data_IF_248944144482
#
_entry.id   IF_248944144482
#
_cell.length_a   1.000
_cell.length_b   1.000
_cell.length_c   1.000
_cell.angle_alpha   90.00
_cell.angle_beta   90.00
_cell.angle_gamma   90.00
#
_symmetry.space_group_name_H-M   'P 1'
#
loop_
_entity.id
_entity.type
_entity.pdbx_description
1 polymer ?
#
# COMPACT_ATOMS: atom_id res chain seq x y z
N UNK A 1 -26.50 -12.91 96.37
CA UNK A 1 -27.88 -13.17 95.51
C UNK A 1 -27.60 -11.54 94.86
N UNK A 2 -28.06 -11.90 93.79
CA UNK A 2 -28.86 -11.15 92.72
C UNK A 2 -28.74 -11.93 91.47
N UNK A 3 -29.31 -12.91 91.25
CA UNK A 3 -28.81 -13.82 89.59
C UNK A 3 -30.71 -12.80 88.84
N UNK A 4 -30.14 -13.12 87.70
CA UNK A 4 -31.05 -13.28 86.34
C UNK A 4 -30.66 -13.67 85.30
N UNK A 5 -30.01 -14.49 84.34
CA UNK A 5 -31.06 -15.69 83.52
C UNK A 5 -31.06 -14.34 82.25
N UNK A 6 -31.06 -14.57 80.93
CA UNK A 6 -31.12 -15.86 80.03
C UNK A 6 -30.43 -15.09 78.91
N UNK A 7 -29.58 -16.43 78.09
CA UNK A 7 -30.13 -17.63 77.19
C UNK A 7 -29.93 -16.90 75.58
N UNK A 8 -29.61 -17.55 74.61
CA UNK A 8 -29.58 -17.14 73.10
C UNK A 8 -29.01 -16.44 72.61
N UNK A 9 -28.53 -16.76 70.89
CA UNK A 9 -28.68 -17.81 70.45
C UNK A 9 -27.06 -17.41 69.43
N UNK A 10 -26.18 -18.52 69.21
CA UNK A 10 -26.53 -19.75 68.08
C UNK A 10 -25.77 -18.03 66.88
N UNK A 11 -24.82 -19.59 65.71
CA UNK A 11 -24.74 -19.21 64.51
C UNK A 11 -23.46 -18.42 63.71
N UNK A 12 -22.47 -18.76 64.03
CA UNK A 12 -21.82 -19.17 62.35
C UNK A 12 -21.81 -17.93 61.65
N UNK A 13 -20.64 -17.21 61.07
CA UNK A 13 -20.20 -17.03 59.75
C UNK A 13 -18.71 -17.39 59.84
N UNK A 14 -18.31 -18.40 59.21
CA UNK A 14 -16.71 -18.22 58.70
C UNK A 14 -16.89 -17.33 57.51
N UNK A 15 -16.13 -16.45 58.20
CA UNK A 15 -15.60 -15.06 56.75
C UNK A 15 -14.24 -15.89 56.40
N UNK A 16 -15.00 -16.59 55.27
CA UNK A 16 -13.87 -17.24 54.18
C UNK A 16 -13.30 -15.85 53.74
N UNK A 17 -12.13 -14.86 53.99
CA UNK A 17 -11.22 -14.25 53.50
C UNK A 17 -10.99 -14.80 51.86
N UNK A 18 -11.70 -14.01 51.01
CA UNK A 18 -11.79 -14.22 49.68
C UNK A 18 -10.77 -12.92 49.32
N UNK A 19 -9.80 -13.53 49.21
CA UNK A 19 -8.11 -12.99 48.70
C UNK A 19 -8.57 -13.00 47.77
N UNK A 20 -9.00 -11.84 47.24
CA UNK A 20 -9.62 -10.73 46.07
C UNK A 20 -7.91 -10.11 45.70
N UNK A 21 -7.02 -11.24 45.07
CA UNK A 21 -6.07 -10.44 44.32
C UNK A 21 -6.30 -9.88 43.22
N UNK A 22 -5.96 -8.29 43.67
CA UNK A 22 -6.08 -7.20 42.44
C UNK A 22 -5.39 -7.78 41.51
N UNK A 23 -6.39 -8.37 40.48
CA UNK A 23 -6.62 -8.43 39.40
C UNK A 23 -5.83 -7.36 38.73
N UNK A 24 -4.71 -6.66 38.65
CA UNK A 24 -4.54 -5.47 38.05
C UNK A 24 -4.53 -6.22 36.59
N UNK A 25 -5.26 -5.91 35.61
CA UNK A 25 -5.55 -5.82 34.03
C UNK A 25 -4.82 -4.73 33.58
N UNK A 26 -3.35 -5.24 33.22
CA UNK A 26 -2.33 -4.35 32.17
C UNK A 26 -3.30 -3.71 31.75
N UNK A 27 -3.17 -2.47 31.62
CA UNK A 27 -4.26 -1.41 30.55
C UNK A 27 -3.16 -1.40 29.46
N UNK A 28 -3.37 -1.97 28.35
CA UNK A 28 -2.75 -2.33 27.19
C UNK A 28 -2.44 -0.93 27.08
N UNK A 29 -1.00 -0.30 27.10
CA UNK A 29 -0.65 1.05 27.03
C UNK A 29 -0.30 1.27 25.56
N UNK A 30 -1.73 2.36 25.19
CA UNK A 30 -2.17 2.65 23.66
C UNK A 30 -0.18 3.02 23.03
N UNK A 31 0.01 2.15 21.96
CA UNK A 31 0.92 2.98 21.01
C UNK A 31 0.97 4.65 20.91
N UNK A 32 2.35 4.99 20.92
CA UNK A 32 2.55 6.36 20.34
C UNK A 32 1.79 6.79 19.60
N UNK A 33 1.66 5.87 18.38
CA UNK A 33 1.00 5.79 16.74
C UNK A 33 -0.31 6.15 17.12
N UNK A 34 -0.89 5.14 17.65
CA UNK A 34 -2.38 4.93 17.57
C UNK A 34 -2.84 6.24 18.76
N UNK A 35 -2.28 6.93 19.68
CA UNK A 35 -2.82 7.87 20.25
C UNK A 35 -2.19 9.54 19.54
N UNK A 36 -1.39 9.06 18.79
CA UNK A 36 -1.51 10.38 17.77
C UNK A 36 -2.39 10.72 16.54
N UNK A 37 -2.82 9.17 16.07
CA UNK A 37 -3.96 8.97 15.24
C UNK A 37 -4.89 9.45 15.42
N UNK A 38 -5.34 9.07 16.94
CA UNK A 38 -6.17 9.65 17.69
C UNK A 38 -6.74 11.06 17.67
N UNK A 39 -5.42 11.82 18.33
CA UNK A 39 -5.41 13.74 18.24
C UNK A 39 -5.32 13.75 16.63
N UNK A 40 -4.75 13.48 15.78
CA UNK A 40 -5.06 13.64 14.69
C UNK A 40 -6.49 13.80 14.25
N UNK A 41 -7.09 12.77 14.33
CA UNK A 41 -8.83 12.46 13.55
C UNK A 41 -9.46 13.53 14.43
N UNK A 42 -8.88 13.97 15.54
CA UNK A 42 -9.76 15.16 16.10
C UNK A 42 -9.16 16.34 16.09
N UNK A 43 -8.46 16.48 15.19
CA UNK A 43 -7.73 17.75 14.81
C UNK A 43 -7.02 18.30 16.37
N UNK A 44 -6.44 17.62 16.96
CA UNK A 44 -6.14 18.23 18.46
C UNK A 44 -4.21 18.30 18.15
N UNK A 45 -3.74 19.43 17.43
CA UNK A 45 -2.17 19.63 17.31
C UNK A 45 -1.41 19.58 19.04
N UNK A 46 -2.19 20.44 19.49
CA UNK A 46 -1.89 20.58 21.28
C UNK A 46 -1.55 18.85 21.53
N UNK A 47 -2.49 18.01 21.85
CA UNK A 47 -2.13 16.84 22.17
C UNK A 47 -1.41 15.96 20.66
N UNK A 48 -1.47 16.01 19.94
CA UNK A 48 0.18 15.65 19.16
C UNK A 48 1.24 16.15 18.98
N UNK A 49 1.02 17.27 19.43
CA UNK A 49 2.57 17.59 20.64
C UNK A 49 3.00 17.24 21.67
N UNK A 50 1.52 17.23 22.42
CA UNK A 50 2.35 16.40 23.77
C UNK A 50 2.50 14.97 24.12
N UNK A 51 1.84 14.40 22.92
CA UNK A 51 1.96 12.92 22.80
C UNK A 51 3.58 12.81 22.92
N UNK A 52 4.02 13.69 21.46
CA UNK A 52 5.36 13.19 20.80
C UNK A 52 6.57 13.86 22.52
N UNK A 53 6.22 14.73 22.76
CA UNK A 53 7.21 15.55 24.09
C UNK A 53 7.08 14.63 24.98
N UNK A 54 6.30 13.86 25.08
CA UNK A 54 5.75 13.01 26.59
C UNK A 54 6.47 11.25 26.46
N UNK A 55 6.56 11.11 25.34
CA UNK A 55 6.69 9.78 24.80
C UNK A 55 8.06 9.75 23.43
N UNK A 56 8.58 10.83 23.58
CA UNK A 56 9.63 11.10 22.24
C UNK A 56 10.15 9.68 22.43
N UNK A 57 11.40 8.91 23.02
CA UNK A 57 12.11 7.82 22.89
C UNK A 57 11.54 6.54 22.18
N UNK A 58 9.52 6.67 22.35
CA UNK A 58 9.13 5.44 21.79
C UNK A 58 8.67 6.13 20.17
N UNK A 59 9.05 7.33 19.57
CA UNK A 59 8.79 8.03 18.22
C UNK A 59 9.70 7.19 16.71
N UNK A 60 11.03 7.24 17.01
CA UNK A 60 11.44 6.66 16.13
C UNK A 60 10.98 5.24 15.75
N UNK A 61 11.23 4.49 16.35
CA UNK A 61 10.48 2.77 16.38
C UNK A 61 8.74 2.86 16.16
N UNK A 62 8.12 3.48 16.43
CA UNK A 62 6.99 3.87 15.74
C UNK A 62 6.76 4.27 14.28
N UNK A 63 7.90 5.21 13.99
CA UNK A 63 7.68 5.96 12.55
C UNK A 63 8.25 5.08 11.57
N UNK A 64 9.24 4.15 12.53
CA UNK A 64 9.93 3.06 11.48
C UNK A 64 8.83 2.33 11.15
N UNK A 65 7.91 1.47 12.05
CA UNK A 65 7.14 0.52 11.98
C UNK A 65 6.28 0.72 11.08
N UNK A 66 5.70 2.55 11.17
CA UNK A 66 4.99 2.53 9.80
C UNK A 66 5.21 2.62 9.05
N UNK A 67 6.52 3.24 8.61
CA UNK A 67 7.11 3.10 6.87
C UNK A 67 7.53 1.89 6.67
N UNK A 68 8.23 0.65 7.38
CA UNK A 68 8.16 -0.65 7.15
C UNK A 68 7.02 -1.41 6.01
N UNK A 69 5.69 -0.76 7.32
CA UNK A 69 4.48 -1.43 7.00
C UNK A 69 4.16 -1.05 5.13
N UNK A 70 4.24 0.39 5.37
CA UNK A 70 3.40 1.27 4.18
C UNK A 70 4.27 0.98 2.85
N UNK A 71 5.45 0.25 3.32
CA UNK A 71 6.87 -0.41 2.23
C UNK A 71 6.56 -1.65 1.39
N UNK A 72 5.96 -2.86 2.64
CA UNK A 72 5.98 -4.12 2.48
C UNK A 72 5.37 -4.39 1.67
N UNK A 73 4.39 -3.84 0.59
CA UNK A 73 3.62 -4.10 -0.26
C UNK A 73 2.16 -5.51 0.11
N UNK A 74 1.89 -5.12 1.49
CA UNK A 74 0.46 -5.21 1.66
C UNK A 74 -0.44 -4.08 2.26
N UNK A 75 0.16 -2.81 2.00
CA UNK A 75 -0.76 -1.84 2.54
C UNK A 75 -1.23 -1.27 1.29
N UNK A 76 -2.48 -1.07 1.11
CA UNK A 76 -3.16 -0.13 -0.41
C UNK A 76 -2.86 1.50 -0.50
N UNK A 77 -2.69 1.59 -1.97
CA UNK A 77 -2.39 3.42 -2.23
C UNK A 77 -2.53 4.02 -1.46
N UNK A 78 -3.81 4.06 -0.63
CA UNK A 78 -4.56 5.20 -0.14
C UNK A 78 -3.97 5.37 1.64
N UNK A 79 -3.95 4.07 1.94
CA UNK A 79 -3.05 3.72 2.98
C UNK A 79 -1.67 4.02 3.17
N UNK A 80 -0.99 3.53 2.45
CA UNK A 80 0.11 3.96 2.30
C UNK A 80 0.92 5.64 2.75
N UNK A 81 -0.16 6.36 1.25
CA UNK A 81 -0.17 7.61 1.62
C UNK A 81 -0.49 8.48 3.20
N UNK A 82 -1.86 7.30 3.79
CA UNK A 82 -1.99 7.82 4.80
C UNK A 82 -1.23 7.92 5.55
N UNK A 83 0.01 6.74 6.25
CA UNK A 83 0.70 5.92 7.06
C UNK A 83 2.16 6.99 6.99
N UNK A 84 2.36 7.29 5.47
CA UNK A 84 3.49 8.18 5.61
C UNK A 84 3.41 9.81 5.74
N UNK A 85 1.95 10.06 5.91
CA UNK A 85 1.63 11.47 6.27
C UNK A 85 1.76 11.13 7.78
N UNK A 86 0.52 10.38 8.39
CA UNK A 86 1.53 10.47 10.09
C UNK A 86 2.19 10.31 10.44
N UNK A 87 3.29 9.29 9.72
CA UNK A 87 4.47 9.60 10.09
C UNK A 87 5.47 10.76 9.51
N UNK A 88 5.64 11.43 8.83
CA UNK A 88 6.05 12.38 8.55
C UNK A 88 5.73 13.84 9.63
N UNK A 89 4.49 13.71 9.87
CA UNK A 89 3.78 14.37 10.91
C UNK A 89 4.73 14.33 11.84
N UNK A 90 4.32 13.20 12.67
CA UNK A 90 5.35 12.45 14.06
C UNK A 90 6.60 12.37 13.87
N UNK A 91 7.27 12.72 12.91
CA UNK A 91 8.95 13.02 12.75
C UNK A 91 9.64 14.38 12.66
N UNK A 92 8.69 15.49 11.72
CA UNK A 92 8.76 16.26 11.98
C UNK A 92 8.24 17.10 13.30
N UNK A 93 7.58 16.53 13.94
CA UNK A 93 7.30 17.28 15.44
C UNK A 93 8.43 16.88 16.20
N UNK A 94 9.02 15.62 16.15
CA UNK A 94 9.89 15.36 16.94
C UNK A 94 11.57 16.01 16.62
N UNK A 95 11.20 15.84 15.15
CA UNK A 95 12.47 17.36 15.08
C UNK A 95 12.52 18.72 15.70
N UNK A 96 11.13 18.91 16.25
CA UNK A 96 11.26 20.36 16.73
C UNK A 96 11.84 20.46 18.20
N UNK A 97 11.08 18.95 18.78
CA UNK A 97 11.11 18.37 20.35
C UNK A 97 12.93 18.43 20.60
N UNK A 98 13.42 17.29 19.60
CA UNK A 98 14.02 16.60 19.59
C UNK A 98 15.97 17.40 19.65
N UNK A 99 15.44 18.20 18.21
CA UNK A 99 16.51 18.86 17.42
C UNK A 99 17.26 17.64 16.21
N UNK A 100 16.78 17.02 15.89
CA UNK A 100 16.93 15.50 15.38
C UNK A 100 16.07 15.32 14.41
N UNK A 101 17.04 15.91 12.82
CA UNK A 101 15.75 16.24 11.76
C UNK A 101 15.84 15.06 10.99
N UNK A 102 16.96 13.63 11.80
CA UNK A 102 16.97 12.59 10.59
C UNK A 102 15.97 11.57 9.83
N UNK A 103 15.07 11.56 11.13
CA UNK A 103 13.66 10.86 11.28
C UNK A 103 12.38 11.45 9.87
N UNK A 104 12.72 12.70 9.77
CA UNK A 104 11.77 13.29 9.20
C UNK A 104 12.29 13.12 7.38
N UNK A 105 13.90 13.47 7.51
CA UNK A 105 14.30 12.97 6.16
C UNK A 105 14.58 11.61 5.71
N UNK A 106 13.94 10.56 6.45
CA UNK A 106 14.40 8.99 6.39
C UNK A 106 12.82 8.42 5.71
N UNK A 107 11.76 9.71 6.50
CA UNK A 107 10.33 9.12 6.15
C UNK A 107 10.04 9.48 4.37
N UNK A 108 10.72 11.36 4.52
CA UNK A 108 11.01 11.66 2.95
C UNK A 108 11.47 11.13 1.90
N UNK A 109 12.55 10.83 2.33
CA UNK A 109 13.06 9.89 1.42
C UNK A 109 12.24 8.54 1.04
N UNK A 110 11.80 7.46 1.87
CA UNK A 110 11.43 6.31 1.61
C UNK A 110 9.97 6.96 0.91
N UNK A 111 9.30 7.71 1.18
CA UNK A 111 7.42 8.01 0.51
C UNK A 111 8.34 8.95 -1.05
N UNK A 112 9.50 9.51 -1.37
CA UNK A 112 9.69 9.38 -2.93
C UNK A 112 9.98 8.00 -2.91
N UNK A 113 10.92 7.13 -2.81
CA UNK A 113 11.13 6.03 -3.41
C UNK A 113 9.95 5.17 -3.55
N UNK A 114 8.47 5.29 -2.73
CA UNK A 114 7.75 4.69 -2.99
C UNK A 114 6.69 5.37 -4.35
N UNK A 115 6.86 6.71 -4.22
CA UNK A 115 5.81 7.71 -5.37
C UNK A 115 6.58 7.02 -6.08
N UNK A 116 8.45 7.04 -6.40
CA UNK A 116 8.81 6.77 -7.29
C UNK A 116 8.57 5.34 -8.35
N UNK A 117 8.20 4.59 -7.61
CA UNK A 117 7.67 3.24 -7.56
C UNK A 117 6.43 3.44 -8.14
N UNK A 118 5.44 3.82 -7.63
CA UNK A 118 4.04 4.43 -8.28
C UNK A 118 4.13 5.60 -9.41
N UNK A 119 5.71 6.34 -9.32
CA UNK A 119 5.32 7.22 -10.74
C UNK A 119 5.94 6.34 -11.82
N UNK A 120 6.46 5.15 -11.76
CA UNK A 120 6.34 4.01 -13.10
C UNK A 120 4.69 3.95 -13.23
N UNK A 121 4.23 4.95 -14.20
CA UNK A 121 2.74 5.67 -14.41
C UNK A 121 1.76 4.90 -14.26
N UNK A 122 1.22 4.78 -13.07
CA UNK A 122 -0.21 3.99 -13.36
C UNK A 122 -1.25 4.96 -14.57
N UNK A 123 -1.07 4.47 -15.94
CA UNK A 123 -1.32 4.57 -17.20
C UNK A 123 -2.78 4.86 -17.18
N UNK A 124 -3.15 6.38 -17.58
CA UNK A 124 -4.60 6.93 -17.61
C UNK A 124 -5.84 5.40 -18.08
N UNK A 125 -6.63 5.27 -17.56
CA UNK A 125 -7.60 4.08 -17.56
C UNK A 125 -8.19 4.42 -18.95
N UNK A 126 -8.50 5.61 -19.60
CA UNK A 126 -8.97 5.76 -20.40
C UNK A 126 -7.77 5.99 -22.20
N UNK A 127 -6.91 6.35 -21.31
CA UNK A 127 -5.40 5.95 -22.62
C UNK A 127 -5.44 4.86 -22.97
N UNK A 128 -5.68 3.65 -21.63
CA UNK A 128 -5.72 2.48 -21.76
C UNK A 128 -6.96 1.77 -22.61
N UNK A 129 -7.98 2.81 -22.35
CA UNK A 129 -8.76 1.55 -22.99
C UNK A 129 -8.86 1.99 -24.87
N UNK A 130 -8.66 3.44 -24.87
CA UNK A 130 -8.54 3.92 -26.02
C UNK A 130 -7.26 3.42 -27.22
N UNK A 131 -5.97 2.67 -25.95
CA UNK A 131 -5.18 1.90 -26.90
C UNK A 131 -5.40 0.20 -27.30
N UNK A 132 -5.83 -0.18 -26.19
CA UNK A 132 -6.31 -1.34 -26.31
C UNK A 132 -7.63 -1.22 -27.61
N UNK A 133 -8.43 -0.57 -27.98
CA UNK A 133 -9.35 -0.74 -28.40
C UNK A 133 -8.87 -0.62 -29.87
N UNK A 134 -7.92 0.82 -30.16
CA UNK A 134 -6.78 0.84 -31.61
C UNK A 134 -5.81 -0.62 -32.35
N UNK A 135 -5.41 -0.93 -30.78
CA UNK A 135 -4.55 -2.25 -31.34
C UNK A 135 -5.34 -3.64 -31.58
N UNK A 136 -6.75 -3.74 -31.11
CA UNK A 136 -7.57 -4.44 -31.69
C UNK A 136 -8.26 -4.74 -33.11
N UNK A 137 -8.31 -3.11 -33.27
CA UNK A 137 -8.86 -2.88 -34.84
C UNK A 137 -7.74 -3.02 -35.75
N UNK A 138 -6.54 -2.79 -35.43
CA UNK A 138 -5.35 -2.71 -36.43
C UNK A 138 -5.24 -4.78 -36.55
N UNK A 139 -5.28 -5.36 -35.11
CA UNK A 139 -5.01 -6.48 -35.66
C UNK A 139 -6.50 -7.17 -36.31
N UNK A 140 -7.64 -6.42 -36.67
CA UNK A 140 -8.98 -7.10 -37.65
C UNK A 140 -9.43 -7.72 -36.27
N UNK A 141 -9.46 -8.11 -35.24
CA UNK A 141 -10.11 -8.72 -34.17
C UNK A 141 -9.48 -10.08 -33.44
N UNK A 142 -8.24 -10.20 -34.55
CA UNK A 142 -7.64 -11.76 -34.02
C UNK A 142 -6.42 -11.24 -32.73
N UNK A 143 -6.52 -9.98 -32.50
CA UNK A 143 -5.58 -9.19 -31.27
C UNK A 143 -6.69 -9.11 -30.46
N UNK A 144 -5.53 -10.14 -29.63
CA UNK A 144 -6.84 -9.13 -27.89
C UNK A 144 -5.30 -9.22 -27.21
N UNK A 145 -5.14 -7.64 -26.63
CA UNK A 145 -4.43 -6.81 -25.37
C UNK A 145 -4.73 -7.82 -24.27
N UNK A 146 -3.73 -8.84 -23.87
CA UNK A 146 -3.79 -9.46 -22.50
C UNK A 146 -3.15 -9.40 -21.15
N UNK A 147 -2.16 -8.26 -21.49
CA UNK A 147 -1.51 -7.48 -20.23
C UNK A 147 -1.40 -5.74 -20.65
N UNK A 148 -1.30 -5.35 -20.03
CA UNK A 148 -1.00 -3.48 -20.11
C UNK A 148 -0.68 -3.26 -18.45
N UNK A 149 0.43 -3.13 -18.50
CA UNK A 149 0.97 -2.89 -17.21
C UNK A 149 2.73 -2.21 -17.16
N UNK A 150 2.66 -1.12 -16.28
CA UNK A 150 4.56 -0.44 -15.84
C UNK A 150 4.42 -1.69 -14.94
N UNK A 151 5.90 -2.46 -15.97
CA UNK A 151 6.91 -2.85 -14.63
C UNK A 151 7.40 -2.41 -14.04
N UNK A 152 8.42 -3.35 -12.68
CA UNK A 152 8.43 -2.80 -11.47
C UNK A 152 9.48 -1.74 -11.56
N UNK A 153 10.21 -1.67 -13.13
CA UNK A 153 11.90 -1.00 -13.66
C UNK A 153 10.73 0.18 -14.17
N UNK A 154 9.84 0.37 -13.85
CA UNK A 154 9.06 1.80 -14.92
C UNK A 154 8.70 1.35 -16.44
N UNK A 155 8.60 0.79 -17.08
CA UNK A 155 9.08 0.16 -18.42
C UNK A 155 7.36 -0.55 -18.54
N UNK A 156 7.24 0.41 -19.58
CA UNK A 156 5.58 -0.04 -20.17
C UNK A 156 5.56 -1.64 -20.46
N UNK A 157 5.00 -2.40 -20.59
CA UNK A 157 4.37 -3.94 -21.03
C UNK A 157 3.40 -3.82 -21.66
N UNK A 158 3.36 -4.08 -23.21
CA UNK A 158 1.76 -4.37 -23.71
C UNK A 158 2.31 -5.79 -24.45
N UNK A 159 1.38 -6.96 -23.86
CA UNK A 159 0.91 -8.19 -24.42
C UNK A 159 0.11 -8.48 -24.84
N UNK A 160 0.07 -8.72 -26.56
CA UNK A 160 -0.98 -9.30 -27.49
C UNK A 160 -1.00 -10.60 -27.65
N UNK A 161 -2.14 -11.00 -27.23
CA UNK A 161 -2.61 -12.25 -27.59
C UNK A 161 -2.80 -12.51 -29.27
N UNK A 162 -2.71 -13.55 -30.06
CA UNK A 162 -3.07 -13.63 -31.46
C UNK A 162 -3.51 -14.96 -31.63
N UNK A 163 -5.12 -14.72 -32.01
CA UNK A 163 -5.12 -16.23 -31.69
C UNK A 163 -5.02 -16.44 -33.16
N UNK A 164 -4.61 -18.46 -32.86
CA UNK A 164 -4.43 -18.82 -34.40
C UNK A 164 -6.29 -19.14 -34.98
N UNK A 165 -5.90 -18.64 -36.42
CA UNK A 165 -7.17 -18.72 -37.30
C UNK A 165 -7.48 -19.81 -37.17
N UNK A 166 -9.13 -19.83 -36.62
CA UNK A 166 -9.73 -21.16 -36.61
C UNK A 166 -10.44 -21.77 -38.40
N UNK A 167 -9.08 -22.79 -38.69
CA UNK A 167 -9.05 -22.77 -39.82
C UNK A 167 -7.82 -23.30 -40.64
N UNK A 168 -7.79 -24.90 -40.15
CA UNK A 168 -7.33 -25.92 -40.42
C UNK A 168 -5.44 -26.40 -40.73
N UNK A 169 -4.74 -24.78 -41.17
CA UNK A 169 -3.32 -25.28 -41.77
C UNK A 169 -2.28 -24.89 -40.39
N UNK A 170 -2.82 -24.78 -39.02
CA UNK A 170 -1.39 -25.08 -37.98
C UNK A 170 -0.55 -24.24 -38.30
N UNK A 171 -0.55 -23.20 -39.24
CA UNK A 171 0.51 -22.19 -39.21
C UNK A 171 0.53 -21.22 -38.05
N UNK A 172 1.84 -20.64 -37.57
CA UNK A 172 2.17 -19.70 -36.50
C UNK A 172 1.44 -18.46 -37.07
N UNK A 173 1.19 -17.67 -36.71
CA UNK A 173 0.29 -16.16 -36.91
C UNK A 173 1.66 -15.28 -37.13
N UNK A 174 2.07 -14.63 -38.27
CA UNK A 174 2.98 -13.88 -38.75
C UNK A 174 2.43 -12.30 -38.76
N UNK A 175 3.53 -11.48 -37.97
CA UNK A 175 3.00 -10.53 -37.67
C UNK A 175 4.18 -9.39 -38.69
N UNK A 176 3.16 -8.92 -39.55
CA UNK A 176 3.61 -8.08 -40.40
C UNK A 176 4.60 -6.53 -39.57
N UNK A 177 5.44 -6.37 -40.02
CA UNK A 177 6.47 -5.48 -40.00
C UNK A 177 5.59 -3.79 -39.85
N UNK A 178 4.82 -3.33 -40.67
CA UNK A 178 3.94 -2.19 -40.81
C UNK A 178 2.83 -1.92 -40.06
N UNK A 179 2.55 -3.54 -39.71
CA UNK A 179 1.71 -3.45 -38.54
C UNK A 179 1.73 -3.37 -37.05
N UNK A 180 3.08 -3.79 -37.08
CA UNK A 180 4.10 -3.76 -35.60
C UNK A 180 4.32 -1.68 -35.42
N UNK A 181 4.79 -1.46 -36.58
CA UNK A 181 5.26 0.20 -36.48
C UNK A 181 4.01 0.94 -36.14
N UNK A 182 2.64 0.72 -36.75
CA UNK A 182 1.73 1.42 -36.12
C UNK A 182 1.22 1.11 -34.96
N UNK A 183 1.28 0.03 -34.18
CA UNK A 183 1.15 -0.44 -33.02
C UNK A 183 1.86 0.53 -32.18
N UNK A 184 3.28 0.43 -32.40
CA UNK A 184 4.09 1.63 -31.60
C UNK A 184 3.47 3.51 -31.27
N UNK A 185 3.24 3.85 -32.76
CA UNK A 185 2.60 4.70 -32.90
C UNK A 185 1.32 4.95 -32.16
N UNK A 186 0.04 4.13 -32.09
CA UNK A 186 -0.99 3.92 -31.48
C UNK A 186 -0.44 4.37 -29.78
N UNK A 187 0.59 3.59 -29.29
CA UNK A 187 0.97 3.85 -27.87
C UNK A 187 1.57 5.21 -27.71
N UNK A 188 2.43 5.53 -28.44
CA UNK A 188 2.97 6.66 -28.50
C UNK A 188 2.06 8.56 -28.63
N UNK A 189 0.86 8.13 -29.47
CA UNK A 189 -0.50 9.12 -29.45
C UNK A 189 -0.90 9.29 -28.08
N UNK A 190 -1.11 7.95 -27.57
CA UNK A 190 -2.08 8.03 -26.30
C UNK A 190 -0.84 7.95 -25.12
N UNK A 191 0.31 7.91 -25.08
CA UNK A 191 1.23 7.33 -24.53
C UNK A 191 2.87 8.21 -24.55
N UNK A 192 2.24 9.71 -25.01
CA UNK A 192 3.77 10.68 -25.26
C UNK A 192 4.79 10.40 -24.61
N UNK A 193 4.85 10.48 -23.32
CA UNK A 193 5.44 10.40 -22.21
C UNK A 193 6.00 8.87 -21.95
N UNK A 194 5.85 7.85 -22.44
CA UNK A 194 6.10 6.43 -22.38
C UNK A 194 7.24 5.92 -23.18
N UNK A 195 8.79 6.78 -22.70
CA UNK A 195 9.71 6.42 -23.23
C UNK A 195 10.78 5.08 -23.04
N UNK A 196 10.02 4.22 -22.86
CA UNK A 196 10.68 3.14 -22.19
C UNK A 196 9.69 1.69 -22.03
N UNK A 197 10.00 0.23 -23.09
CA UNK A 197 8.81 -0.28 -22.48
C UNK A 197 9.03 -1.11 -23.94
N UNK A 198 8.08 -2.01 -23.83
CA UNK A 198 7.88 -3.60 -24.90
C UNK A 198 6.80 -3.89 -25.50
N UNK A 199 6.13 -3.97 -26.59
CA UNK A 199 5.02 -4.44 -27.34
C UNK A 199 5.46 -6.33 -27.45
N UNK A 200 4.75 -6.82 -27.06
CA UNK A 200 5.19 -8.47 -27.01
C UNK A 200 3.46 -9.18 -28.02
N UNK A 201 4.05 -9.75 -28.86
CA UNK A 201 2.67 -10.56 -29.38
C UNK A 201 3.07 -12.32 -29.30
N UNK A 202 2.16 -12.69 -28.94
CA UNK A 202 2.09 -14.07 -28.08
C UNK A 202 1.08 -14.80 -29.18
N UNK A 203 1.26 -16.22 -29.28
CA UNK A 203 0.03 -16.99 -29.41
C UNK A 203 0.34 -18.54 -28.68
N UNK A 204 -0.61 -18.97 -27.86
CA UNK A 204 -0.83 -19.94 -27.31
C UNK A 204 0.60 -20.16 -26.09
N UNK A 205 1.02 -19.02 -25.44
CA UNK A 205 2.29 -18.59 -24.84
C UNK A 205 3.62 -19.05 -25.56
N UNK A 206 3.96 -19.16 -27.13
CA UNK A 206 4.96 -18.78 -27.95
C UNK A 206 5.09 -17.20 -27.97
N UNK A 207 5.73 -17.20 -28.32
CA UNK A 207 6.48 -15.96 -28.35
C UNK A 207 6.68 -15.62 -29.79
N UNK A 208 5.89 -14.64 -30.81
CA UNK A 208 5.51 -14.28 -32.01
C UNK A 208 6.73 -12.94 -32.60
N UNK A 209 6.60 -11.78 -31.84
CA UNK A 209 7.40 -10.86 -31.81
C UNK A 209 7.45 -9.73 -31.01
N UNK A 210 8.74 -9.41 -31.02
CA UNK A 210 8.79 -7.77 -29.93
C UNK A 210 9.18 -7.02 -30.48
N UNK A 211 8.60 -5.71 -30.07
CA UNK A 211 9.09 -4.44 -30.25
C UNK A 211 9.35 -3.44 -29.11
N UNK A 212 10.18 -2.69 -28.89
CA UNK A 212 10.30 -1.80 -27.98
C UNK A 212 10.06 -0.40 -28.38
N UNK A 213 9.15 0.60 -27.41
CA UNK A 213 9.22 1.78 -27.42
C UNK A 213 10.55 2.50 -27.14
N UNK A 214 10.86 3.44 -27.60
CA UNK A 214 12.13 4.30 -27.83
C UNK A 214 11.82 5.86 -27.28
#
# INVERSE_FOLDING_TARGET
>A
MKGRIYFLALSFFLFTGLALAPVVRAAEKVSVGNAFIEAFDKKDEAGMMNIIKARSKEVPDEVKSMVEYAMSGGAKKEEQDFLFNIAGMMAQIYGKVSGDERLLSAVQTNYKAVLDKRGGSEIPQKATEDIKKELTELGKGDWRVSNFKTEANGELLIEIDVKESSGGEGLTPKIEFDKTKKAKEIVQKHLPNAKKGKILWNSAGVGLKTIFLD
#
